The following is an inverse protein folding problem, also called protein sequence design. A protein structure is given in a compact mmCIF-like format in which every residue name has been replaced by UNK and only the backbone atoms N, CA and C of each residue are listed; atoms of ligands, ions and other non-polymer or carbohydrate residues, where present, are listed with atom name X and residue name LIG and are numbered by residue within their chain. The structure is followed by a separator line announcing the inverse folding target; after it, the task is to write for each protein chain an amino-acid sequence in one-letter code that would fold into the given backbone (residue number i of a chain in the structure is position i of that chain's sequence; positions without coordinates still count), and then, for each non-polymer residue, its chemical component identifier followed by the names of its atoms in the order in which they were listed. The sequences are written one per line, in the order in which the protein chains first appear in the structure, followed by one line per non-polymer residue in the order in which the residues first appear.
data_IF_247399894665
#
_entry.id   IF_247399894665
#
_cell.length_a   1.000
_cell.length_b   1.000
_cell.length_c   1.000
_cell.angle_alpha   90.00
_cell.angle_beta   90.00
_cell.angle_gamma   90.00
#
_symmetry.space_group_name_H-M   'P 1'
#
loop_
_entity.id
_entity.type
_entity.pdbx_description
1 polymer ?
#
# COMPACT_ATOMS: atom_id res chain seq x y z
N UNK A 1 6.12 13.11 -18.21
CA UNK A 1 5.13 12.60 -17.20
C UNK A 1 5.28 12.98 -15.83
N UNK A 2 4.25 13.42 -15.14
CA UNK A 2 4.29 13.47 -14.16
C UNK A 2 3.88 12.28 -12.86
N UNK A 3 4.90 11.32 -13.11
CA UNK A 3 5.21 10.35 -12.16
C UNK A 3 4.54 10.24 -10.69
N UNK A 4 2.97 10.57 -10.79
CA UNK A 4 2.30 10.92 -9.04
C UNK A 4 2.96 9.35 -8.87
N UNK A 5 3.72 9.28 -7.66
CA UNK A 5 3.80 8.37 -6.68
C UNK A 5 2.64 8.08 -6.11
N UNK A 6 2.04 6.68 -5.68
CA UNK A 6 0.84 6.21 -5.05
C UNK A 6 0.62 4.91 -4.65
N UNK A 7 0.06 4.71 -3.77
CA UNK A 7 -0.87 3.04 -3.31
C UNK A 7 -1.84 2.52 -4.36
N UNK A 8 -2.00 1.27 -4.24
CA UNK A 8 -3.20 0.71 -4.99
C UNK A 8 -3.92 -0.11 -3.80
N UNK A 9 -4.90 0.38 -2.97
CA UNK A 9 -6.16 0.36 -2.70
C UNK A 9 -7.49 -0.17 -3.13
N UNK A 10 -7.99 -1.48 -2.27
CA UNK A 10 -9.33 -2.00 -2.85
C UNK A 10 -10.10 -1.39 -2.09
N UNK A 11 -11.05 -0.07 -2.83
CA UNK A 11 -12.55 0.54 -2.74
C UNK A 11 -13.33 -0.70 -1.75
N UNK A 12 -14.86 -0.19 -1.55
CA UNK A 12 -15.63 -1.06 -0.90
C UNK A 12 -16.01 -1.91 -1.92
N UNK A 13 -16.59 -1.10 -3.32
CA UNK A 13 -16.68 -2.05 -4.87
C UNK A 13 -15.77 -3.15 -4.96
N UNK A 14 -15.13 -3.86 -4.46
CA UNK A 14 -13.62 -4.62 -4.45
C UNK A 14 -12.84 -4.21 -6.15
N UNK A 15 -13.06 -2.75 -6.16
CA UNK A 15 -12.74 -2.11 -7.46
C UNK A 15 -11.33 -1.84 -6.68
N UNK A 16 -10.07 -1.41 -7.87
CA UNK A 16 -8.68 -1.34 -7.57
C UNK A 16 -8.35 0.40 -7.59
N UNK A 17 -8.15 1.19 -6.75
CA UNK A 17 -8.19 2.26 -6.89
C UNK A 17 -6.74 2.70 -6.21
N UNK A 18 -6.13 4.06 -7.61
CA UNK A 18 -4.74 4.32 -6.92
C UNK A 18 -5.25 5.53 -6.32
N UNK A 19 -4.37 5.71 -4.95
CA UNK A 19 -4.19 7.07 -4.25
C UNK A 19 -2.99 7.29 -4.07
N UNK A 20 -2.85 8.75 -4.79
CA UNK A 20 -2.07 9.38 -4.32
C UNK A 20 -1.33 9.41 -3.29
N UNK A 21 0.10 9.66 -2.74
CA UNK A 21 0.94 9.98 -1.77
C UNK A 21 1.59 11.06 -1.21
N UNK A 22 1.28 11.23 -0.32
CA UNK A 22 2.65 12.87 -0.21
C UNK A 22 3.47 12.23 0.75
N UNK A 23 4.90 13.01 0.01
CA UNK A 23 6.04 12.55 1.20
C UNK A 23 5.87 13.39 2.06
N UNK A 24 5.62 12.74 3.21
CA UNK A 24 6.06 13.79 4.72
C UNK A 24 7.37 13.87 5.09
N UNK A 25 7.95 12.53 4.77
CA UNK A 25 9.39 12.30 5.68
C UNK A 25 10.51 10.95 5.14
N UNK A 26 11.11 11.38 4.79
CA UNK A 26 12.21 10.33 4.55
C UNK A 26 12.88 10.48 4.99
N UNK A 27 13.16 8.97 6.33
CA UNK A 27 13.90 8.38 7.31
C UNK A 27 14.93 7.40 6.53
N UNK A 28 15.99 6.94 7.40
CA UNK A 28 16.75 5.66 7.23
C UNK A 28 16.28 4.78 6.92
N UNK A 29 14.95 4.34 7.58
CA UNK A 29 14.24 3.16 7.77
C UNK A 29 13.42 3.17 6.44
N UNK A 30 12.84 4.22 6.23
CA UNK A 30 11.38 4.45 5.08
C UNK A 30 10.92 5.74 4.83
N UNK A 31 10.01 5.39 4.17
CA UNK A 31 9.03 6.91 3.99
C UNK A 31 7.99 6.50 4.65
N UNK A 32 7.36 8.13 5.10
CA UNK A 32 6.94 8.39 5.62
C UNK A 32 5.74 9.36 4.82
N UNK A 33 4.36 8.69 4.51
CA UNK A 33 4.00 8.83 3.81
C UNK A 33 2.28 9.31 4.15
N UNK A 34 1.50 10.50 3.58
CA UNK A 34 0.72 11.01 4.22
C UNK A 34 -0.78 10.81 2.88
N UNK A 35 -1.56 11.36 2.85
CA UNK A 35 -2.58 11.24 1.51
C UNK A 35 -3.80 10.07 1.77
N UNK A 36 -3.48 9.10 2.19
CA UNK A 36 -3.72 7.59 2.36
C UNK A 36 -4.92 7.79 3.07
N UNK A 37 -6.58 7.59 3.37
CA UNK A 37 -7.50 7.17 4.19
C UNK A 37 -7.09 6.28 4.97
N UNK A 38 -7.75 6.48 6.52
CA UNK A 38 -7.24 5.49 7.51
C UNK A 38 -7.97 4.01 7.54
N UNK A 39 -9.02 3.64 6.51
CA UNK A 39 -9.73 2.95 7.03
C UNK A 39 -9.51 2.44 4.81
N UNK A 40 -8.45 2.75 3.85
CA UNK A 40 -8.31 1.78 2.79
C UNK A 40 -7.52 0.47 3.36
N UNK A 41 -8.44 -0.29 2.18
CA UNK A 41 -7.97 -1.75 2.40
C UNK A 41 -6.39 -1.78 1.19
N UNK A 42 -5.15 -1.51 1.52
CA UNK A 42 -4.52 -1.07 0.78
C UNK A 42 -3.33 -2.60 0.21
N UNK A 43 -3.11 -2.71 -1.00
CA UNK A 43 -2.73 -3.72 -1.79
C UNK A 43 -1.08 -3.97 -1.34
N UNK A 44 -0.96 -5.14 -0.76
CA UNK A 44 1.12 -5.41 0.02
C UNK A 44 1.41 -6.10 -0.82
N UNK A 45 0.50 -6.80 -2.01
CA UNK A 45 0.99 -8.19 -2.99
C UNK A 45 -0.24 -8.28 -3.97
N UNK A 46 0.90 -9.03 -5.23
CA UNK A 46 -0.22 -8.38 -6.52
C UNK A 46 0.03 -7.55 -7.05
N UNK A 47 0.60 -6.35 -6.58
CA UNK A 47 0.37 -5.27 -7.47
C UNK A 47 0.44 -5.37 -8.93
N UNK A 48 1.94 -5.98 -9.46
CA UNK A 48 1.69 -5.80 -10.71
C UNK A 48 0.46 -6.98 -11.31
N UNK A 49 -0.22 -7.33 -10.79
CA UNK A 49 -1.06 -8.41 -11.27
C UNK A 49 -2.97 -7.63 -11.14
N UNK A 50 -2.77 -6.66 -11.08
CA UNK A 50 -3.96 -5.48 -10.59
C UNK A 50 -3.93 -4.59 -12.10
N UNK A 51 -5.04 -3.64 -12.13
CA UNK A 51 -5.02 -2.54 -13.02
C UNK A 51 -5.98 -1.72 -12.45
N UNK A 52 -6.33 -0.07 -12.97
CA UNK A 52 -6.90 0.64 -11.91
C UNK A 52 -8.41 0.21 -12.44
N UNK A 53 -9.41 0.49 -11.73
CA UNK A 53 -10.99 -0.01 -11.86
C UNK A 53 -11.23 -1.16 -12.10
N UNK A 54 -10.10 -2.14 -12.31
CA UNK A 54 -10.49 -3.49 -12.30
C UNK A 54 -10.77 -4.28 -10.89
N UNK A 55 -11.87 -4.89 -11.07
CA UNK A 55 -12.86 -5.58 -10.42
C UNK A 55 -11.58 -7.11 -9.53
N UNK A 56 -11.29 -6.73 -8.12
CA UNK A 56 -10.90 -7.89 -7.74
C UNK A 56 -11.11 -8.68 -6.50
N UNK A 57 -10.47 -10.08 -6.36
CA UNK A 57 -11.16 -10.57 -5.23
C UNK A 57 -9.75 -9.99 -3.65
N UNK A 58 -10.09 -8.93 -3.04
CA UNK A 58 -9.10 -9.00 -1.71
C UNK A 58 -9.06 -10.09 -1.29
N UNK A 59 -7.96 -10.61 0.01
CA UNK A 59 -8.31 -11.02 0.29
C UNK A 59 -7.34 -10.91 1.65
N UNK A 60 -7.56 -11.08 2.77
CA UNK A 60 -7.55 -10.21 3.68
C UNK A 60 -5.40 -10.93 4.49
N UNK A 61 -4.56 -10.35 4.13
CA UNK A 61 -3.22 -10.26 4.52
C UNK A 61 -3.72 -11.49 6.25
N UNK A 62 -2.81 -12.14 6.20
CA UNK A 62 -3.04 -13.07 7.50
C UNK A 62 -1.75 -12.38 8.61
N UNK A 63 -2.00 -12.40 9.83
CA UNK A 63 -0.87 -12.25 10.87
C UNK A 63 0.25 -12.21 10.82
N UNK A 64 0.75 -13.57 9.94
CA UNK A 64 1.68 -13.66 9.93
C UNK A 64 3.13 -13.09 8.74
N UNK A 65 2.07 -12.66 7.87
CA UNK A 65 1.96 -11.98 7.01
C UNK A 65 2.21 -10.43 7.21
N UNK A 66 1.06 -10.11 8.00
CA UNK A 66 1.29 -8.71 8.30
C UNK A 66 1.87 -8.47 9.52
N UNK A 67 2.86 -9.30 10.05
CA UNK A 67 4.16 -9.11 10.87
C UNK A 67 5.27 -9.50 10.58
N UNK A 68 5.03 -9.83 9.12
CA UNK A 68 6.32 -10.10 8.66
C UNK A 68 6.96 -8.45 7.76
N UNK A 69 5.84 -7.76 7.50
CA UNK A 69 5.99 -6.62 6.95
C UNK A 69 6.11 -5.33 7.91
N UNK A 70 5.52 -5.95 9.41
CA UNK A 70 5.80 -4.81 9.94
C UNK A 70 7.46 -5.05 10.66
N UNK A 71 8.26 -6.52 10.58
CA UNK A 71 9.20 -6.79 10.59
C UNK A 71 10.25 -5.82 9.62
N UNK A 72 9.95 -5.90 8.25
CA UNK A 72 10.52 -5.27 7.09
C UNK A 72 10.77 -3.84 7.47
N UNK A 73 9.77 -3.08 7.87
CA UNK A 73 9.42 -1.66 8.05
C UNK A 73 10.66 -1.64 9.35
N UNK A 74 10.70 -1.96 10.66
CA UNK A 74 11.36 -1.98 11.49
C UNK A 74 12.71 -2.85 11.63
N UNK A 75 12.99 -3.74 10.83
CA UNK A 75 14.24 -4.42 10.64
C UNK A 75 15.61 -4.10 9.54
N UNK A 76 14.44 -3.19 8.67
CA UNK A 76 15.79 -2.63 7.80
C UNK A 76 16.39 -1.66 8.36
N UNK A 77 16.87 -2.08 9.58
CA UNK A 77 18.01 -1.78 10.77
C UNK A 77 19.22 -2.42 11.51
N UNK A 78 19.70 -3.27 10.06
CA UNK A 78 21.23 -3.68 10.52
C UNK A 78 21.87 -3.92 9.76
#
# INVERSE_FOLDING_TARGET
DKGDLGIRAVGTDDKVAFFPIDLVDDTPHGLVLGGIPAHARIIVAGQELVKEGEVVKPVEADQASIQKLLDEATTGTQ
#
